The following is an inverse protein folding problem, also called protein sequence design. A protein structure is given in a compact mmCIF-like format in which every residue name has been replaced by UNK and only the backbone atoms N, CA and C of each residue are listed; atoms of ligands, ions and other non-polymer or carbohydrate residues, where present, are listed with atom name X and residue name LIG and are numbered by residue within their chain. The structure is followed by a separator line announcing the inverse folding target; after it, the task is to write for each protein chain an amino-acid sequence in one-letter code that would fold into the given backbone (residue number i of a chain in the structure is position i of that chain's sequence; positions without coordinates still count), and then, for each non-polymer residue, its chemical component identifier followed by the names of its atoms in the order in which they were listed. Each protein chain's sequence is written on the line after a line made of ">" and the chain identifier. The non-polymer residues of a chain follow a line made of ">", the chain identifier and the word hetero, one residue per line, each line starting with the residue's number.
data_IF_672195798509
#
_entry.id   IF_672195798509
#
_cell.length_a   1.000
_cell.length_b   1.000
_cell.length_c   1.000
_cell.angle_alpha   90.00
_cell.angle_beta   90.00
_cell.angle_gamma   90.00
#
_symmetry.space_group_name_H-M   'P 1'
#
loop_
_entity.id
_entity.type
_entity.pdbx_description
1 polymer ?
#
# COMPACT_ATOMS: atom_id res chain seq x y z
N UNK A 1 -76.05 12.40 -36.94
CA UNK A 1 -74.75 13.35 -36.78
C UNK A 1 -74.48 13.68 -35.43
N UNK A 2 -73.37 13.10 -35.01
CA UNK A 2 -72.49 14.27 -33.96
C UNK A 2 -71.59 12.98 -33.57
N UNK A 3 -70.69 13.23 -34.41
CA UNK A 3 -68.88 12.18 -34.44
C UNK A 3 -68.54 12.45 -32.60
N UNK A 4 -68.57 11.49 -31.98
CA UNK A 4 -67.75 11.46 -30.50
C UNK A 4 -65.95 10.95 -30.37
N UNK A 5 -65.08 11.75 -30.54
CA UNK A 5 -63.98 11.32 -31.00
C UNK A 5 -63.05 10.92 -29.71
N UNK A 6 -63.08 9.59 -29.31
CA UNK A 6 -62.46 9.39 -28.40
C UNK A 6 -61.02 9.31 -28.16
N UNK A 7 -60.21 9.95 -27.30
CA UNK A 7 -58.94 10.44 -27.38
C UNK A 7 -58.41 9.34 -25.94
N UNK A 8 -57.47 8.96 -26.70
CA UNK A 8 -56.58 7.65 -25.85
C UNK A 8 -55.58 8.00 -25.51
N UNK A 9 -55.32 8.51 -24.13
CA UNK A 9 -54.49 8.20 -23.72
C UNK A 9 -53.45 7.45 -23.43
N UNK A 10 -52.47 7.48 -23.88
CA UNK A 10 -51.55 6.04 -23.49
C UNK A 10 -50.13 7.28 -22.46
N UNK A 11 -50.55 6.08 -21.50
CA UNK A 11 -49.52 6.89 -20.34
C UNK A 11 -48.83 6.12 -20.15
N UNK A 12 -47.42 6.08 -20.59
CA UNK A 12 -46.02 5.43 -20.38
C UNK A 12 -45.79 6.01 -19.46
N UNK A 13 -45.58 4.87 -18.25
CA UNK A 13 -44.84 4.19 -17.36
C UNK A 13 -43.37 4.75 -17.61
N UNK A 14 -42.37 5.52 -17.58
CA UNK A 14 -41.55 5.68 -17.59
C UNK A 14 -40.83 5.02 -16.11
N UNK A 15 -40.16 3.40 -16.36
CA UNK A 15 -39.56 3.20 -14.60
C UNK A 15 -38.23 3.79 -14.71
N UNK A 16 -38.17 4.59 -14.01
CA UNK A 16 -36.23 5.43 -13.85
C UNK A 16 -35.90 3.80 -12.94
N UNK A 17 -35.48 3.70 -13.39
CA UNK A 17 -34.04 2.83 -13.40
C UNK A 17 -33.20 3.27 -12.75
N UNK A 18 -32.93 4.05 -11.17
CA UNK A 18 -32.32 4.61 -10.05
C UNK A 18 -30.95 3.59 -10.43
N UNK A 19 -30.01 3.55 -11.38
CA UNK A 19 -28.46 2.69 -11.05
C UNK A 19 -28.52 3.38 -9.72
N UNK A 20 -28.43 2.95 -8.38
CA UNK A 20 -27.65 3.60 -7.35
C UNK A 20 -26.33 2.93 -7.76
N UNK A 21 -25.60 4.10 -7.86
CA UNK A 21 -23.80 3.81 -8.17
C UNK A 21 -23.29 3.90 -7.01
N UNK A 22 -22.96 2.47 -6.58
CA UNK A 22 -22.05 2.49 -5.12
C UNK A 22 -21.25 3.27 -5.64
N UNK A 23 -20.87 4.34 -4.84
CA UNK A 23 -20.05 4.61 -4.70
C UNK A 23 -18.49 3.64 -4.23
N UNK A 24 -17.74 4.24 -5.33
CA UNK A 24 -16.62 3.27 -5.35
C UNK A 24 -15.39 4.27 -4.04
N UNK A 25 -15.19 3.18 -2.99
CA UNK A 25 -14.38 4.38 -2.20
C UNK A 25 -13.42 5.02 -2.67
N UNK A 26 -12.83 5.67 -2.07
CA UNK A 26 -11.61 6.78 -2.63
C UNK A 26 -10.29 5.99 -2.60
N UNK A 27 -8.83 6.56 -2.60
CA UNK A 27 -7.77 6.12 -2.44
C UNK A 27 -7.55 6.80 -1.04
N UNK A 28 -8.29 7.63 -0.77
CA UNK A 28 -7.98 8.22 0.46
C UNK A 28 -8.78 7.79 1.80
N UNK A 29 -9.91 7.41 1.34
CA UNK A 29 -10.68 6.62 2.35
C UNK A 29 -10.26 5.13 2.79
N UNK A 30 -9.78 4.24 1.11
CA UNK A 30 -8.52 3.30 1.51
C UNK A 30 -7.58 3.68 2.49
N UNK A 31 -6.65 4.08 2.16
CA UNK A 31 -5.90 4.55 2.94
C UNK A 31 -5.91 5.00 4.65
N UNK A 32 -7.44 5.81 4.71
CA UNK A 32 -7.60 6.07 6.07
C UNK A 32 -8.18 4.79 7.40
N UNK A 33 -8.76 4.04 6.18
CA UNK A 33 -9.42 2.76 6.71
C UNK A 33 -8.21 1.97 6.68
N UNK A 34 -7.30 1.42 6.17
CA UNK A 34 -5.99 0.77 6.29
C UNK A 34 -5.37 1.20 7.59
N UNK A 35 -4.85 2.52 7.68
CA UNK A 35 -3.86 3.36 8.94
C UNK A 35 -4.76 2.90 10.06
N UNK A 36 -6.26 3.04 10.08
CA UNK A 36 -7.04 2.65 11.44
C UNK A 36 -6.91 1.38 11.94
N UNK A 37 -6.87 -0.01 10.83
CA UNK A 37 -7.07 -1.52 10.99
C UNK A 37 -5.18 -1.46 11.97
N UNK A 38 -4.94 -0.78 10.71
CA UNK A 38 -3.10 -1.21 11.31
C UNK A 38 -2.75 -0.48 12.62
N UNK A 39 -3.22 0.53 13.12
CA UNK A 39 -3.09 0.97 14.22
C UNK A 39 -4.27 0.22 15.24
N UNK A 40 -4.86 -0.62 14.99
CA UNK A 40 -6.17 -0.97 16.04
C UNK A 40 -5.28 -2.59 16.32
N UNK A 41 -5.35 -3.05 14.98
CA UNK A 41 -4.19 -4.63 14.97
C UNK A 41 -2.92 -4.52 16.01
N UNK A 42 -2.07 -3.38 15.49
CA UNK A 42 -0.86 -3.61 15.89
C UNK A 42 -0.23 -2.86 17.38
N UNK A 43 -1.26 -2.23 17.66
CA UNK A 43 -0.80 -1.51 19.31
C UNK A 43 -1.78 -2.06 20.49
N UNK A 44 -2.11 -3.41 19.91
CA UNK A 44 -3.00 -4.01 21.11
C UNK A 44 -1.79 -4.42 21.73
N UNK A 45 -1.82 -4.14 23.17
CA UNK A 45 -0.92 -4.79 24.33
C UNK A 45 -0.76 -6.31 24.43
N UNK A 46 -2.59 -6.62 24.12
CA UNK A 46 -3.01 -8.02 24.96
C UNK A 46 -2.29 -9.05 24.07
N UNK A 47 -1.72 -8.67 22.82
CA UNK A 47 -1.42 -10.31 21.76
C UNK A 47 -0.03 -10.19 21.99
N UNK A 48 0.07 -11.65 21.84
CA UNK A 48 1.82 -11.46 21.40
C UNK A 48 2.64 -11.32 20.53
N UNK A 49 3.98 -11.26 20.66
CA UNK A 49 4.54 -10.99 19.52
C UNK A 49 4.57 -11.30 18.49
N UNK A 50 4.07 -12.65 18.22
CA UNK A 50 4.62 -13.37 17.22
C UNK A 50 2.95 -13.72 16.39
N UNK A 51 1.68 -13.16 17.05
CA UNK A 51 0.56 -12.78 16.59
C UNK A 51 0.62 -11.51 16.14
N UNK A 52 1.12 -10.62 16.57
CA UNK A 52 1.41 -8.72 16.02
C UNK A 52 2.71 -9.16 15.21
N UNK A 53 3.42 -10.17 15.14
CA UNK A 53 3.97 -10.13 13.12
C UNK A 53 3.08 -10.96 12.68
N UNK A 54 2.44 -11.70 12.72
CA UNK A 54 1.84 -12.50 11.51
C UNK A 54 0.22 -11.69 11.43
N UNK A 55 -0.16 -10.93 12.47
CA UNK A 55 -1.07 -9.47 11.50
C UNK A 55 -0.45 -8.58 10.53
N UNK A 56 0.88 -7.84 11.53
CA UNK A 56 1.75 -7.37 10.64
C UNK A 56 1.75 -7.63 8.90
N UNK A 57 2.36 -9.02 8.68
CA UNK A 57 2.60 -9.57 7.77
C UNK A 57 1.02 -9.31 6.67
N UNK A 58 -0.09 -9.92 7.29
CA UNK A 58 -1.08 -9.97 6.82
C UNK A 58 -1.77 -8.48 6.21
N UNK A 59 -1.58 -7.52 7.05
CA UNK A 59 -1.65 -5.94 6.53
C UNK A 59 -0.62 -5.63 5.25
N UNK A 60 0.44 -6.13 5.23
CA UNK A 60 1.59 -5.85 4.08
C UNK A 60 0.70 -6.51 2.43
N UNK A 61 0.33 -7.84 2.93
CA UNK A 61 0.13 -8.61 1.64
C UNK A 61 -1.36 -8.53 1.33
N UNK A 62 -2.53 -7.41 2.44
CA UNK A 62 -3.19 -6.83 2.05
C UNK A 62 -3.10 -5.66 1.27
N UNK A 63 -2.69 -4.63 1.77
CA UNK A 63 -2.69 -3.17 1.52
C UNK A 63 -1.52 -3.12 0.56
N UNK A 64 -0.36 -3.53 0.26
CA UNK A 64 0.76 -3.68 -0.61
C UNK A 64 0.85 -4.73 -1.74
N UNK A 65 0.96 -3.78 -2.60
CA UNK A 65 1.17 -5.43 -4.21
C UNK A 65 2.68 -4.90 -4.19
N UNK A 66 3.45 -5.74 -3.27
CA UNK A 66 4.66 -6.29 -2.88
C UNK A 66 5.19 -7.19 -4.00
N UNK A 67 4.55 -7.78 -4.80
CA UNK A 67 5.06 -7.88 -6.37
C UNK A 67 5.58 -6.90 -7.40
N UNK A 68 4.62 -6.08 -7.45
CA UNK A 68 4.98 -4.90 -8.09
C UNK A 68 5.71 -4.03 -7.67
N UNK A 69 6.01 -3.81 -6.36
CA UNK A 69 7.13 -3.02 -5.48
C UNK A 69 8.53 -4.04 -5.77
N UNK A 70 8.71 -5.08 -5.66
CA UNK A 70 9.84 -5.88 -6.18
C UNK A 70 10.49 -5.36 -6.73
N UNK A 71 9.30 -5.78 -8.12
CA UNK A 71 9.88 -5.44 -9.43
C UNK A 71 10.08 -4.06 -10.00
N UNK A 72 9.55 -3.43 -9.60
CA UNK A 72 10.05 -2.17 -9.37
C UNK A 72 11.36 -1.76 -8.68
N UNK A 73 11.68 -2.12 -7.51
CA UNK A 73 13.11 -2.45 -6.94
C UNK A 73 14.28 -2.96 -7.56
N UNK A 74 13.95 -4.17 -7.96
CA UNK A 74 15.23 -5.00 -8.44
C UNK A 74 14.95 -4.87 -10.48
N UNK A 75 14.41 -4.18 -11.16
CA UNK A 75 14.42 -3.48 -12.20
C UNK A 75 14.53 -4.49 -13.36
N UNK A 76 15.65 -4.12 -13.89
CA UNK A 76 16.44 -4.65 -14.60
C UNK A 76 16.16 -6.72 -14.75
N UNK A 77 16.99 -6.48 -13.43
CA UNK A 77 16.91 -8.05 -12.95
C UNK A 77 15.41 -8.88 -12.60
N UNK A 78 14.26 -8.04 -12.64
CA UNK A 78 12.91 -8.75 -12.35
C UNK A 78 13.18 -10.08 -13.81
N UNK A 79 13.30 -9.19 -15.41
CA UNK A 79 12.97 -10.21 -16.34
C UNK A 79 14.44 -11.45 -16.43
N UNK A 80 15.19 -11.52 -15.95
CA UNK A 80 16.31 -12.65 -16.21
C UNK A 80 15.70 -13.56 -14.79
N UNK A 81 15.10 -12.90 -14.18
CA UNK A 81 14.81 -13.77 -12.74
C UNK A 81 13.85 -14.84 -12.99
N UNK A 82 14.21 -16.00 -12.38
CA UNK A 82 12.71 -17.01 -12.52
C UNK A 82 11.98 -16.79 -11.76
N UNK A 83 10.86 -17.69 -11.99
CA UNK A 83 9.71 -17.43 -10.82
C UNK A 83 10.13 -17.86 -9.56
N UNK A 84 10.91 -18.71 -9.00
CA UNK A 84 11.46 -18.97 -7.53
C UNK A 84 12.38 -18.03 -7.03
N UNK A 85 13.10 -17.00 -7.70
CA UNK A 85 14.12 -16.17 -7.44
C UNK A 85 13.11 -14.93 -7.21
N UNK A 86 12.15 -14.58 -8.00
CA UNK A 86 10.84 -13.84 -7.85
C UNK A 86 10.42 -13.82 -6.35
N UNK A 87 9.65 -14.85 -6.10
CA UNK A 87 8.99 -15.11 -5.10
C UNK A 87 10.12 -15.07 -3.63
N UNK A 88 11.29 -15.84 -3.74
CA UNK A 88 12.30 -15.66 -2.88
C UNK A 88 12.82 -14.11 -2.17
N UNK A 89 12.88 -13.56 -3.86
CA UNK A 89 13.11 -12.01 -3.15
C UNK A 89 11.98 -11.20 -2.08
N UNK A 90 10.87 -11.49 -3.21
CA UNK A 90 9.42 -11.33 -2.43
C UNK A 90 9.54 -11.44 -0.56
N UNK A 91 9.81 -12.66 -0.53
CA UNK A 91 9.80 -13.03 0.86
C UNK A 91 10.47 -12.16 1.96
N UNK A 92 12.10 -12.36 1.28
CA UNK A 92 12.76 -11.43 1.87
C UNK A 92 12.93 -10.04 1.49
N UNK A 93 12.30 -9.64 1.20
CA UNK A 93 11.49 -8.08 0.91
C UNK A 93 10.91 -8.26 2.28
N UNK A 94 9.44 -8.88 2.27
CA UNK A 94 8.45 -8.80 3.60
C UNK A 94 9.02 -8.68 4.45
N UNK A 95 10.05 -10.07 4.91
CA UNK A 95 10.87 -10.18 6.02
C UNK A 95 11.77 -8.85 6.87
N UNK A 96 12.30 -7.81 5.67
CA UNK A 96 12.90 -6.74 5.78
C UNK A 96 11.83 -5.62 6.14
N UNK A 97 10.52 -5.44 5.45
CA UNK A 97 9.84 -5.07 5.98
C UNK A 97 9.34 -5.10 7.48
N UNK A 98 8.97 -6.51 7.61
CA UNK A 98 8.50 -6.77 9.06
C UNK A 98 9.63 -6.09 9.80
N UNK A 99 10.89 -6.34 9.66
CA UNK A 99 12.00 -6.34 10.74
C UNK A 99 12.63 -4.75 10.99
N UNK A 100 11.81 -3.73 10.06
CA UNK A 100 12.60 -2.68 9.76
C UNK A 100 11.09 -1.96 10.87
N UNK A 101 9.80 -2.20 10.49
CA UNK A 101 9.09 -1.57 10.42
C UNK A 101 7.70 -2.02 11.66
N UNK A 102 8.03 -3.23 12.13
CA UNK A 102 7.01 -3.99 13.10
C UNK A 102 7.21 -3.39 14.74
N UNK A 103 8.47 -3.04 15.06
CA UNK A 103 8.96 -2.14 16.22
C UNK A 103 8.74 -1.34 16.24
N UNK A 104 8.62 0.02 15.53
CA UNK A 104 8.15 1.16 15.60
C UNK A 104 6.65 0.93 16.22
N UNK A 105 5.74 0.32 16.02
CA UNK A 105 4.44 -0.01 16.90
C UNK A 105 4.68 -0.26 18.43
N UNK A 106 5.67 -1.06 18.58
CA UNK A 106 6.23 -1.58 20.21
C UNK A 106 6.19 0.21 20.88
N UNK A 107 6.40 1.27 20.49
CA UNK A 107 7.31 2.42 20.97
C UNK A 107 5.76 3.48 20.50
N UNK A 108 4.79 3.31 19.69
CA UNK A 108 3.75 3.85 20.02
C UNK A 108 3.50 4.36 21.21
N UNK A 109 3.05 5.45 21.56
CA UNK A 109 2.68 6.59 22.33
C UNK A 109 1.43 7.45 22.31
N UNK A 110 0.48 7.06 21.53
CA UNK A 110 -0.87 7.77 21.09
C UNK A 110 -0.53 8.64 20.23
N UNK A 111 0.65 8.48 18.80
CA UNK A 111 0.23 9.08 17.58
C UNK A 111 -0.95 8.69 16.34
N UNK A 112 -1.57 9.67 16.25
CA UNK A 112 -2.69 9.91 15.52
C UNK A 112 -2.23 9.97 13.42
N UNK A 113 -3.32 9.17 12.95
CA UNK A 113 -3.16 8.85 11.50
C UNK A 113 -4.17 9.69 11.04
N UNK A 114 -3.72 10.61 10.18
CA UNK A 114 -5.11 11.36 8.92
C UNK A 114 -4.74 11.42 7.86
N UNK A 115 -5.49 11.39 7.26
CA UNK A 115 -5.37 11.47 5.32
C UNK A 115 -5.73 13.23 5.71
N UNK A 116 -5.37 13.51 4.14
CA UNK A 116 -4.63 15.28 4.26
C UNK A 116 -5.57 15.08 2.44
N UNK A 117 -5.87 14.83 2.17
CA UNK A 117 -6.18 14.74 0.14
C UNK A 117 -5.65 14.38 -0.35
N UNK A 118 -6.41 13.52 -1.28
CA UNK A 118 -5.49 12.90 -2.79
C UNK A 118 -5.62 13.74 -3.78
N UNK A 119 -4.15 13.32 -4.77
CA UNK A 119 -4.08 14.03 -6.03
C UNK A 119 -3.91 12.55 -7.40
N UNK A 120 -4.54 12.54 -8.19
CA UNK A 120 -4.38 11.63 -8.79
C UNK A 120 -3.15 11.97 -9.40
N UNK A 121 -2.32 10.86 -10.24
CA UNK A 121 -1.45 11.38 -10.97
C UNK A 121 -1.67 11.52 -12.17
N UNK A 122 -0.54 12.33 -12.75
CA UNK A 122 -0.34 13.24 -14.22
C UNK A 122 -0.61 12.29 -15.05
N UNK A 123 0.31 11.22 -15.60
CA UNK A 123 1.06 10.31 -16.06
C UNK A 123 -0.26 8.96 -15.85
N UNK A 124 -1.08 8.78 -15.13
CA UNK A 124 -1.80 7.88 -14.84
C UNK A 124 -2.79 7.59 -13.83
N UNK A 125 -4.61 7.60 -14.37
CA UNK A 125 -5.52 8.18 -13.75
C UNK A 125 -5.62 6.83 -12.70
N UNK A 126 -5.61 5.42 -12.68
CA UNK A 126 -5.28 4.41 -12.33
C UNK A 126 -4.33 4.92 -10.83
N UNK A 127 -3.49 5.82 -10.73
CA UNK A 127 -2.70 5.86 -9.56
C UNK A 127 -2.88 7.27 -9.02
N UNK A 128 -2.87 7.21 -7.57
CA UNK A 128 -3.06 8.61 -6.73
C UNK A 128 -1.94 8.57 -5.86
N UNK A 129 -1.37 9.75 -5.34
CA UNK A 129 -0.95 10.12 -4.18
C UNK A 129 -1.68 10.69 -3.19
N UNK A 130 -1.61 9.86 -2.19
CA UNK A 130 -2.99 10.46 -0.81
C UNK A 130 -1.80 10.72 -0.08
N UNK A 131 -2.23 12.09 0.92
CA UNK A 131 -1.13 12.88 1.72
C UNK A 131 -1.50 12.42 2.96
N UNK A 132 -0.64 11.75 4.01
CA UNK A 132 -1.03 11.14 5.50
C UNK A 132 -0.17 12.44 6.24
N UNK A 133 -0.41 12.60 7.45
CA UNK A 133 0.25 13.03 8.61
C UNK A 133 -0.42 12.38 9.96
N UNK A 134 1.39 11.97 10.10
CA UNK A 134 1.36 11.46 11.70
C UNK A 134 1.70 12.47 12.73
N UNK A 135 0.22 12.53 13.32
CA UNK A 135 0.43 13.72 14.41
C UNK A 135 1.52 12.71 15.70
N UNK A 136 2.32 13.32 16.50
CA UNK A 136 2.89 12.94 17.67
C UNK A 136 3.13 13.06 19.02
N UNK A 137 2.36 12.93 20.15
CA UNK A 137 2.35 13.65 20.94
C UNK A 137 2.99 14.71 21.05
N UNK A 138 4.81 14.06 21.12
CA UNK A 138 5.54 15.24 20.87
C UNK A 138 6.60 15.02 19.89
N UNK A 139 7.02 16.23 19.98
CA UNK A 139 7.85 16.17 18.41
C UNK A 139 6.63 17.17 16.78
N UNK A 140 7.54 17.23 16.17
CA UNK A 140 6.69 17.68 14.82
C UNK A 140 5.99 16.80 14.24
N UNK A 141 4.90 17.15 13.83
CA UNK A 141 4.10 16.05 12.37
C UNK A 141 5.06 15.78 11.63
N UNK A 142 4.99 14.16 11.20
CA UNK A 142 5.40 13.62 10.12
C UNK A 142 4.66 13.63 8.92
N UNK A 143 4.81 14.04 7.53
CA UNK A 143 4.27 14.39 6.45
C UNK A 143 4.81 12.77 5.76
N UNK A 144 3.84 12.41 5.13
CA UNK A 144 4.34 11.09 3.85
C UNK A 144 3.17 11.20 2.96
N UNK A 145 3.29 11.02 1.83
CA UNK A 145 2.42 10.83 0.47
C UNK A 145 2.48 9.19 0.14
N UNK A 146 1.38 8.67 -0.20
CA UNK A 146 1.44 7.29 -0.49
C UNK A 146 0.82 6.89 -1.73
N UNK A 147 1.39 6.13 -2.51
CA UNK A 147 1.53 5.96 -4.10
C UNK A 147 0.27 4.98 -4.14
N UNK A 148 -1.19 4.94 -4.36
CA UNK A 148 -1.59 4.16 -4.28
C UNK A 148 -2.43 3.80 -5.59
N UNK A 149 -2.76 2.94 -5.68
CA UNK A 149 -3.41 2.07 -7.33
C UNK A 149 -4.43 1.57 -7.15
N UNK A 150 -5.54 1.89 -7.99
CA UNK A 150 -6.74 1.59 -8.07
C UNK A 150 -6.90 0.65 -9.56
N UNK A 151 -7.02 -1.04 -9.40
CA UNK A 151 -7.03 -1.58 -10.56
C UNK A 151 -8.24 -2.51 -10.30
N UNK A 152 -9.11 -2.67 -11.35
CA UNK A 152 -10.20 -3.79 -11.30
C UNK A 152 -11.27 -4.06 -9.81
N UNK A 153 -11.15 -2.49 -9.23
CA UNK A 153 -12.30 -2.28 -8.06
C UNK A 153 -11.64 -2.61 -7.18
N UNK A 154 -9.87 -2.69 -6.75
CA UNK A 154 -9.17 -2.98 -5.73
C UNK A 154 -8.39 -2.12 -5.71
N UNK A 155 -7.67 -1.85 -4.80
CA UNK A 155 -6.85 -0.82 -3.93
C UNK A 155 -5.22 -0.95 -3.78
N UNK A 156 -3.89 -0.76 -3.87
CA UNK A 156 -2.80 -1.40 -3.88
C UNK A 156 -1.94 0.03 -3.21
N UNK A 157 -0.72 0.07 -2.04
CA UNK A 157 -0.07 0.51 -2.04
C UNK A 157 1.37 0.21 -3.25
N UNK A 158 1.43 1.34 -3.57
CA UNK A 158 2.76 1.17 -4.37
C UNK A 158 4.00 1.48 -3.87
N UNK A 159 4.14 2.62 -3.29
CA UNK A 159 5.16 3.44 -2.40
C UNK A 159 4.70 4.57 -1.33
N UNK A 160 5.99 4.57 -0.66
CA UNK A 160 5.36 5.37 0.51
C UNK A 160 6.82 6.57 0.37
N UNK A 161 6.63 8.30 0.47
CA UNK A 161 7.14 9.10 0.42
C UNK A 161 7.05 9.60 2.03
N UNK A 162 8.67 9.82 2.53
CA UNK A 162 8.30 10.46 3.95
C UNK A 162 9.43 12.05 3.56
N UNK A 163 9.30 12.94 3.76
CA UNK A 163 10.40 13.92 3.61
C UNK A 163 10.79 14.08 1.85
N UNK A 164 9.39 13.80 1.01
CA UNK A 164 10.19 14.33 -0.31
C UNK A 164 10.62 12.42 -0.98
N UNK A 165 11.32 11.62 0.34
CA UNK A 165 12.00 10.76 -0.59
C UNK A 165 11.14 9.48 -0.60
N UNK A 166 11.55 8.53 -1.98
CA UNK A 166 10.88 7.30 -1.73
C UNK A 166 11.25 6.45 -1.54
N UNK A 167 10.38 5.66 -0.40
CA UNK A 167 11.18 3.96 -0.21
C UNK A 167 11.65 3.25 -1.56
N UNK A 168 10.60 3.35 -1.90
CA UNK A 168 10.70 2.37 -3.50
C UNK A 168 11.93 2.93 -4.10
N UNK A 169 12.42 3.89 -4.63
CA UNK A 169 12.97 4.59 -5.23
C UNK A 169 14.73 4.63 -4.23
N UNK A 170 14.37 4.88 -3.06
CA UNK A 170 15.51 4.64 -2.24
C UNK A 170 16.18 3.08 -2.44
N UNK A 171 15.56 2.56 -1.98
CA UNK A 171 15.87 0.67 -1.97
C UNK A 171 16.08 -0.16 -3.49
N UNK A 172 15.58 0.62 -4.47
CA UNK A 172 15.97 0.58 -6.42
C UNK A 172 17.42 1.03 -5.92
N UNK A 173 18.33 2.16 -5.68
CA UNK A 173 19.29 2.88 -5.89
C UNK A 173 20.40 1.62 -4.88
N UNK A 174 20.01 1.44 -3.80
CA UNK A 174 20.62 0.67 -3.03
C UNK A 174 20.72 -0.49 -3.29
N UNK A 175 19.85 -1.49 -3.76
CA UNK A 175 20.20 -3.16 -4.13
C UNK A 175 20.38 -3.24 -5.16
N UNK A 176 20.35 -1.75 -6.55
CA UNK A 176 20.45 -1.62 -7.49
C UNK A 176 22.27 -2.24 -7.35
N UNK A 177 22.59 -0.73 -6.46
CA UNK A 177 24.72 -1.26 -5.72
C UNK A 177 25.01 -2.49 -5.93
N UNK A 178 24.19 -3.11 -5.03
CA UNK A 178 24.66 -4.59 -4.43
C UNK A 178 24.02 -5.62 -5.13
N UNK A 179 23.28 -5.04 -5.95
CA UNK A 179 23.33 -6.47 -7.32
C UNK A 179 24.53 -6.64 -8.10
N UNK A 180 25.15 -4.95 -8.29
CA UNK A 180 26.12 -4.75 -9.39
C UNK A 180 27.41 -5.56 -8.65
N UNK A 181 27.92 -5.44 -7.75
CA UNK A 181 28.83 -5.58 -6.59
C UNK A 181 28.88 -7.54 -6.42
N UNK A 182 27.59 -7.69 -6.40
CA UNK A 182 27.20 -9.54 -5.14
C UNK A 182 26.36 -10.28 -6.77
N UNK A 183 26.74 -10.04 -7.70
CA UNK A 183 26.55 -11.46 -8.95
C UNK A 183 24.69 -11.24 -9.43
N UNK A 184 24.20 -10.14 -9.07
CA UNK A 184 23.05 -9.95 -9.07
C UNK A 184 22.19 -10.24 -8.32
N UNK A 185 20.81 -10.93 -8.56
CA UNK A 185 19.53 -11.18 -7.42
C UNK A 185 19.88 -12.21 -6.32
N UNK A 186 20.59 -13.00 -6.97
CA UNK A 186 20.99 -14.02 -5.96
C UNK A 186 21.53 -13.17 -4.88
N UNK A 187 23.13 -12.61 -5.57
CA UNK A 187 23.88 -12.41 -4.30
C UNK A 187 23.29 -11.07 -3.32
N UNK A 188 21.92 -10.36 -4.00
CA UNK A 188 21.24 -9.42 -3.03
C UNK A 188 20.37 -10.30 -1.92
N UNK A 189 20.06 -11.36 -2.71
CA UNK A 189 19.32 -12.07 -1.69
C UNK A 189 19.71 -12.77 -0.37
N UNK A 190 21.22 -13.21 -0.71
CA UNK A 190 22.08 -13.80 0.09
C UNK A 190 22.36 -12.31 1.64
N UNK A 191 22.92 -11.05 0.67
CA UNK A 191 23.13 -10.04 1.62
C UNK A 191 21.87 -9.72 2.71
N UNK A 192 20.57 -10.13 1.74
CA UNK A 192 19.50 -9.37 2.81
C UNK A 192 19.38 -10.51 3.80
N UNK A 193 19.04 -11.91 3.55
CA UNK A 193 19.17 -12.59 4.69
C UNK A 193 20.30 -12.55 5.55
N UNK A 194 21.53 -12.65 5.47
CA UNK A 194 22.48 -12.12 6.24
C UNK A 194 22.56 -11.01 6.95
N UNK A 195 22.03 -9.89 6.62
CA UNK A 195 21.58 -8.64 7.58
C UNK A 195 20.38 -9.27 8.31
N UNK A 196 19.01 -9.66 7.87
CA UNK A 196 18.07 -10.23 8.48
C UNK A 196 18.49 -10.94 10.16
N UNK A 197 19.06 -11.56 9.54
CA UNK A 197 19.94 -12.71 10.74
C UNK A 197 20.59 -12.25 11.53
N UNK A 198 21.18 -10.76 11.56
CA UNK A 198 21.95 -10.23 12.20
C UNK A 198 20.93 -9.19 13.09
N UNK A 199 19.71 -8.88 12.78
CA UNK A 199 18.56 -7.93 13.14
C UNK A 199 18.70 -6.20 12.80
N UNK A 200 19.66 -6.56 11.46
CA UNK A 200 20.50 -5.24 10.93
C UNK A 200 19.47 -4.06 10.46
N UNK A 201 18.20 -4.43 10.28
CA UNK A 201 17.16 -3.74 9.83
C UNK A 201 16.19 -2.99 11.23
N UNK A 202 16.76 -3.55 12.39
CA UNK A 202 15.57 -3.18 13.35
C UNK A 202 16.04 -1.31 13.45
N UNK A 203 14.86 -0.62 13.54
CA UNK A 203 15.53 0.51 13.97
C UNK A 203 15.99 0.82 15.42
N UNK A 204 16.73 2.30 15.54
CA UNK A 204 17.51 2.30 16.98
C UNK A 204 16.45 2.57 17.47
#
# INVERSE_FOLDING_TARGET
>A
MKSVTGFLYVLILTLGLTTTAYAQGSSEEFIQDFGAKALQQLTDQSVSAEEREQRFRGLLQEGFDLRSISQFIIARHWRGASEEERQEFIQVFEDYLVQRFLPLFDRYQGETFQTAGARVDSQNENLSWVRVIFERPQGDAVNTEWRVRHQDGEYSILDVRAEGASMALTLRDEYGSVMNQRGGLSGLIDVLKQKLNQGAFKPD
#
